data_IF_972854013030
#
_entry.id   IF_972854013030
#
_cell.length_a   1.000
_cell.length_b   1.000
_cell.length_c   1.000
_cell.angle_alpha   90.00
_cell.angle_beta   90.00
_cell.angle_gamma   90.00
#
_symmetry.space_group_name_H-M   'P 1'
#
loop_
_entity.id
_entity.type
_entity.pdbx_description
1 polymer ?
#
# COMPACT_ATOMS: atom_id res chain seq x y z
N UNK A 1 -29.46 31.55 -53.31
CA UNK A 1 -28.41 30.56 -52.80
C UNK A 1 -27.11 30.44 -51.36
N UNK A 2 -27.78 30.72 -50.01
CA UNK A 2 -27.37 30.93 -48.90
C UNK A 2 -28.18 30.13 -47.92
N UNK A 3 -28.66 29.35 -47.82
CA UNK A 3 -29.42 28.22 -46.86
C UNK A 3 -28.70 27.10 -46.71
N UNK A 4 -27.85 26.45 -47.76
CA UNK A 4 -27.56 25.09 -47.42
C UNK A 4 -26.51 24.61 -46.26
N UNK A 5 -26.20 25.54 -45.58
CA UNK A 5 -24.87 25.60 -44.74
C UNK A 5 -25.24 25.66 -43.19
N UNK A 6 -25.96 25.06 -42.39
CA UNK A 6 -26.46 25.27 -41.56
C UNK A 6 -25.90 23.46 -40.67
N UNK A 7 -24.74 23.21 -40.02
CA UNK A 7 -24.50 22.16 -39.61
C UNK A 7 -25.62 21.62 -38.97
N UNK A 8 -25.75 20.62 -39.05
CA UNK A 8 -26.71 20.07 -38.37
C UNK A 8 -26.35 19.49 -36.96
N UNK A 9 -26.90 19.41 -35.95
CA UNK A 9 -26.64 19.23 -34.25
C UNK A 9 -26.77 17.80 -34.29
N UNK A 10 -26.47 16.69 -33.94
CA UNK A 10 -25.99 15.45 -34.02
C UNK A 10 -27.41 15.14 -32.92
N UNK A 11 -28.27 14.20 -33.40
CA UNK A 11 -29.62 13.74 -32.65
C UNK A 11 -28.95 13.38 -30.88
N UNK A 12 -29.52 13.92 -29.76
CA UNK A 12 -29.15 13.09 -28.48
C UNK A 12 -29.83 11.55 -29.00
N UNK A 13 -28.51 11.03 -28.33
CA UNK A 13 -28.66 9.65 -27.84
C UNK A 13 -30.13 8.96 -26.59
N UNK A 14 -30.56 8.39 -27.19
CA UNK A 14 -31.90 7.98 -26.42
C UNK A 14 -31.13 7.54 -25.13
N UNK A 15 -31.33 8.29 -24.09
CA UNK A 15 -31.38 7.95 -22.48
C UNK A 15 -31.69 6.72 -22.27
N UNK A 16 -30.98 5.85 -21.68
CA UNK A 16 -30.98 4.67 -21.27
C UNK A 16 -32.31 4.66 -20.64
N UNK A 17 -33.20 4.42 -20.28
CA UNK A 17 -34.09 4.00 -19.32
C UNK A 17 -33.69 3.69 -18.12
N UNK A 18 -34.29 4.47 -17.08
CA UNK A 18 -33.64 4.62 -15.54
C UNK A 18 -33.93 2.84 -15.18
N UNK A 19 -33.36 2.37 -15.06
CA UNK A 19 -33.52 0.87 -14.48
C UNK A 19 -34.02 1.23 -13.40
N UNK A 20 -35.39 0.69 -13.42
CA UNK A 20 -36.62 0.63 -12.35
C UNK A 20 -36.05 0.04 -11.37
N UNK A 21 -35.04 0.13 -10.25
CA UNK A 21 -34.99 -0.70 -8.88
C UNK A 21 -36.54 -1.11 -8.41
N UNK A 22 -36.39 -2.82 -8.83
CA UNK A 22 -37.72 -3.52 -8.50
C UNK A 22 -36.94 -3.13 -6.61
N UNK A 23 -38.69 -3.02 -6.16
CA UNK A 23 -38.97 -2.82 -5.00
C UNK A 23 -38.97 -3.72 -3.79
N UNK A 24 -38.63 -4.89 -4.79
CA UNK A 24 -38.91 -6.00 -3.92
C UNK A 24 -37.21 -6.25 -3.66
N UNK A 25 -36.87 -6.25 -2.17
CA UNK A 25 -35.47 -6.48 -1.11
C UNK A 25 -35.27 -7.89 -1.47
N UNK A 26 -35.90 -8.68 -1.72
CA UNK A 26 -34.81 -10.15 -2.30
C UNK A 26 -34.50 -9.75 -3.72
N UNK A 27 -34.66 -9.00 -4.30
CA UNK A 27 -34.33 -8.85 -5.67
C UNK A 27 -32.46 -8.23 -5.95
N UNK A 28 -32.32 -7.77 -4.72
CA UNK A 28 -30.42 -7.94 -4.76
C UNK A 28 -30.16 -8.90 -4.52
N UNK A 29 -30.41 -9.91 -3.57
CA UNK A 29 -30.09 -11.02 -3.53
C UNK A 29 -30.25 -12.24 -4.56
N UNK A 30 -30.90 -11.84 -5.44
CA UNK A 30 -31.38 -12.90 -6.48
C UNK A 30 -30.53 -12.50 -8.09
N UNK A 31 -29.66 -10.98 -7.49
CA UNK A 31 -28.26 -10.49 -8.54
C UNK A 31 -27.63 -11.86 -8.53
N UNK A 32 -27.45 -12.69 -9.87
CA UNK A 32 -25.80 -12.95 -9.68
C UNK A 32 -24.72 -12.24 -9.74
N UNK A 33 -23.71 -12.50 -8.39
CA UNK A 33 -23.28 -12.30 -8.16
C UNK A 33 -21.59 -12.74 -9.22
N UNK A 34 -21.07 -11.89 -10.19
CA UNK A 34 -20.81 -11.82 -11.37
C UNK A 34 -20.54 -13.31 -11.82
N UNK A 35 -20.64 -13.31 -13.12
CA UNK A 35 -19.95 -14.55 -14.08
C UNK A 35 -18.70 -14.50 -14.07
N UNK A 36 -18.39 -15.88 -12.97
CA UNK A 36 -16.91 -16.55 -12.95
C UNK A 36 -17.05 -16.50 -14.44
N UNK A 37 -15.59 -16.13 -14.44
CA UNK A 37 -14.62 -16.44 -15.75
C UNK A 37 -14.71 -18.30 -16.01
N UNK A 38 -15.43 -18.88 -17.15
CA UNK A 38 -15.04 -20.43 -16.90
C UNK A 38 -14.04 -20.41 -16.75
N UNK A 39 -12.75 -20.07 -17.06
CA UNK A 39 -11.32 -20.96 -17.13
C UNK A 39 -11.21 -21.34 -15.44
N UNK A 40 -11.93 -20.43 -14.63
CA UNK A 40 -11.64 -20.69 -13.38
C UNK A 40 -12.43 -21.51 -12.57
N UNK A 41 -13.12 -21.94 -12.96
CA UNK A 41 -13.88 -23.45 -12.86
C UNK A 41 -13.61 -24.65 -12.36
N UNK A 42 -12.38 -25.08 -13.42
CA UNK A 42 -12.18 -26.16 -12.76
C UNK A 42 -11.14 -26.08 -12.06
N UNK A 43 -10.56 -25.42 -11.68
CA UNK A 43 -9.66 -25.01 -10.30
C UNK A 43 -10.50 -25.32 -8.47
N UNK A 44 -11.84 -25.33 -8.99
CA UNK A 44 -12.77 -25.42 -7.51
C UNK A 44 -12.97 -26.51 -7.20
N UNK A 45 -12.50 -27.71 -8.00
CA UNK A 45 -13.03 -29.23 -7.46
C UNK A 45 -11.67 -29.90 -6.70
N UNK A 46 -10.52 -29.08 -6.82
CA UNK A 46 -9.30 -30.26 -6.40
C UNK A 46 -8.76 -28.98 -5.16
N UNK A 47 -9.26 -27.39 -4.98
CA UNK A 47 -8.42 -27.07 -3.82
C UNK A 47 -9.71 -26.40 -2.76
N UNK A 48 -9.85 -27.49 -2.07
CA UNK A 48 -10.39 -26.82 -0.95
C UNK A 48 -9.65 -25.93 0.09
N UNK A 49 -10.06 -24.86 -0.10
CA UNK A 49 -9.55 -23.62 0.18
C UNK A 49 -9.98 -23.20 1.37
N UNK A 50 -9.79 -23.34 3.05
CA UNK A 50 -10.14 -22.67 3.65
C UNK A 50 -9.98 -20.88 4.08
N UNK A 51 -11.20 -20.19 3.41
CA UNK A 51 -11.08 -18.71 3.49
C UNK A 51 -10.99 -18.50 4.84
N UNK A 52 -11.45 -18.78 6.00
CA UNK A 52 -11.24 -18.12 7.18
C UNK A 52 -9.68 -18.37 7.20
N UNK A 53 -8.92 -19.04 6.61
CA UNK A 53 -7.68 -18.99 7.76
C UNK A 53 -6.72 -18.58 6.27
N UNK A 54 -7.57 -17.65 5.41
CA UNK A 54 -6.48 -16.33 4.45
C UNK A 54 -6.54 -15.28 5.05
N UNK A 55 -5.44 -14.38 5.24
CA UNK A 55 -5.79 -12.66 5.49
C UNK A 55 -4.90 -11.73 5.03
N UNK A 56 -5.53 -10.38 5.28
CA UNK A 56 -4.23 -9.24 5.28
C UNK A 56 -4.06 -9.39 6.21
N UNK A 57 -2.38 -8.68 6.98
CA UNK A 57 -2.17 -8.23 7.13
C UNK A 57 -1.37 -6.85 7.25
N UNK A 58 -1.59 -5.87 8.63
CA UNK A 58 -0.19 -4.34 8.33
C UNK A 58 -0.57 -4.63 9.64
N UNK A 59 1.33 -4.24 9.67
CA UNK A 59 1.56 -4.06 11.00
C UNK A 59 1.66 -2.68 11.38
N UNK A 60 1.55 -2.67 13.02
CA UNK A 60 1.50 -0.80 13.31
C UNK A 60 2.64 -0.44 13.28
N UNK A 61 3.44 0.44 12.95
CA UNK A 61 4.54 0.87 12.99
C UNK A 61 4.73 2.47 13.54
N UNK A 62 3.55 3.32 13.73
CA UNK A 62 4.12 4.45 14.61
C UNK A 62 2.39 4.55 15.19
N UNK A 63 2.46 4.43 16.11
CA UNK A 63 1.08 5.49 17.13
C UNK A 63 1.89 5.93 18.07
N UNK A 64 1.76 7.13 18.72
CA UNK A 64 2.57 7.57 20.06
C UNK A 64 2.31 6.18 21.49
N UNK A 65 2.41 4.92 20.82
CA UNK A 65 1.82 3.89 21.99
C UNK A 65 3.18 2.85 21.96
N UNK A 66 4.55 3.08 21.71
CA UNK A 66 5.45 2.34 22.52
C UNK A 66 5.84 2.79 23.83
N UNK A 67 5.32 3.64 24.98
CA UNK A 67 6.01 3.78 25.77
C UNK A 67 6.60 2.57 26.74
N UNK A 68 7.51 1.96 25.75
CA UNK A 68 8.54 1.00 26.37
C UNK A 68 8.79 0.08 25.48
N UNK A 69 9.98 0.53 24.83
CA UNK A 69 11.16 -0.12 23.64
C UNK A 69 10.53 -1.37 23.67
N UNK A 70 9.46 -1.81 22.58
CA UNK A 70 9.55 -2.85 21.46
C UNK A 70 8.74 -2.26 20.59
N UNK A 71 9.77 -1.74 19.75
CA UNK A 71 9.09 -2.10 18.03
C UNK A 71 8.57 -3.43 17.82
N UNK A 72 7.62 -3.75 17.16
CA UNK A 72 7.08 -5.13 16.71
C UNK A 72 7.56 -5.22 15.58
N UNK A 73 8.99 -6.30 15.71
CA UNK A 73 9.48 -6.66 14.32
C UNK A 73 8.48 -7.56 13.22
N UNK A 74 8.45 -7.54 11.97
CA UNK A 74 8.30 -7.98 11.10
C UNK A 74 7.85 -9.55 11.38
N UNK A 75 9.23 -10.23 11.85
CA UNK A 75 9.25 -11.48 12.10
C UNK A 75 8.30 -12.10 13.18
N UNK A 76 7.14 -11.48 13.98
CA UNK A 76 5.96 -11.43 14.71
C UNK A 76 4.89 -12.17 13.83
N UNK A 77 4.66 -11.74 12.20
CA UNK A 77 4.10 -12.77 11.47
C UNK A 77 3.92 -13.80 11.37
N UNK A 78 4.92 -14.18 11.08
CA UNK A 78 5.04 -15.80 11.28
C UNK A 78 4.85 -16.47 12.64
N UNK A 79 4.38 -15.51 13.55
CA UNK A 79 3.69 -16.33 14.73
C UNK A 79 2.05 -16.74 14.72
N UNK A 80 1.68 -15.86 13.53
CA UNK A 80 0.37 -16.32 13.31
C UNK A 80 -0.35 -17.35 12.61
N UNK A 81 -0.14 -18.90 13.54
CA UNK A 81 -0.29 -19.82 12.97
C UNK A 81 -1.83 -20.51 12.76
N UNK A 82 -2.55 -19.67 12.81
CA UNK A 82 -3.98 -20.09 13.15
C UNK A 82 -4.39 -19.64 11.49
N UNK A 83 -3.46 -19.09 11.01
CA UNK A 83 -3.66 -18.60 8.95
C UNK A 83 -2.34 -19.45 8.40
N UNK A 84 -2.92 -20.21 7.59
CA UNK A 84 -2.34 -20.89 6.43
C UNK A 84 -1.83 -19.92 5.71
N UNK A 85 -2.24 -18.67 4.81
CA UNK A 85 -1.56 -17.68 4.33
C UNK A 85 -2.14 -16.45 4.43
N UNK A 86 -0.88 -14.92 4.62
CA UNK A 86 -1.07 -13.82 5.28
C UNK A 86 -0.68 -13.43 3.97
N UNK A 87 -1.19 -12.12 3.35
CA UNK A 87 -0.88 -10.59 2.51
C UNK A 87 -0.39 -9.62 3.10
N UNK A 88 1.05 -9.53 3.29
CA UNK A 88 1.28 -8.41 4.39
C UNK A 88 1.36 -6.87 3.36
N UNK A 89 0.55 -6.18 3.72
CA UNK A 89 0.73 -5.04 3.16
C UNK A 89 1.36 -4.18 4.02
N UNK A 90 2.84 -3.37 3.78
CA UNK A 90 3.01 -1.83 4.10
C UNK A 90 2.26 -0.97 4.46
N UNK A 91 2.12 -0.19 5.48
CA UNK A 91 0.83 0.46 6.28
C UNK A 91 1.64 1.37 4.98
N UNK A 92 -0.06 2.70 5.61
CA UNK A 92 -0.06 3.59 4.43
C UNK A 92 -0.44 3.83 3.09
N UNK A 93 -1.64 2.61 2.39
CA UNK A 93 -1.77 2.32 1.12
C UNK A 93 -3.64 2.05 1.22
N UNK A 94 -4.05 1.75 0.01
CA UNK A 94 -5.10 1.65 -0.55
C UNK A 94 -5.41 0.31 -1.17
N UNK A 95 -6.46 -0.21 -1.01
CA UNK A 95 -6.90 -1.55 -1.63
C UNK A 95 -7.55 -0.83 -3.04
N UNK A 96 -7.35 -0.59 -3.89
CA UNK A 96 -8.33 -0.21 -5.16
C UNK A 96 -8.78 -1.55 -5.67
N UNK A 97 -8.55 -2.73 -5.82
CA UNK A 97 -8.76 -4.14 -5.95
C UNK A 97 -8.52 -5.12 -4.92
N UNK A 98 -9.59 -5.27 -4.50
CA UNK A 98 -9.57 -6.68 -3.45
C UNK A 98 -9.78 -7.51 -4.43
N UNK A 99 -10.15 -8.16 -5.25
CA UNK A 99 -9.97 -9.11 -5.79
C UNK A 99 -9.06 -9.80 -6.57
N UNK A 100 -7.94 -8.87 -7.09
CA UNK A 100 -6.60 -9.49 -7.45
C UNK A 100 -5.91 -9.84 -6.76
N UNK A 101 -6.06 -9.27 -5.62
CA UNK A 101 -5.27 -9.74 -3.82
C UNK A 101 -6.31 -11.27 -3.26
N UNK A 102 -7.61 -10.99 -3.23
CA UNK A 102 -7.90 -12.23 -3.18
C UNK A 102 -7.46 -13.83 -3.81
N UNK A 103 -7.23 -13.42 -4.90
CA UNK A 103 -7.50 -14.21 -6.09
C UNK A 103 -5.90 -14.57 -5.73
N UNK A 104 -4.26 -13.74 -5.52
CA UNK A 104 -3.64 -13.53 -4.96
C UNK A 104 -3.03 -14.69 -4.02
N UNK A 105 -3.92 -14.65 -3.01
CA UNK A 105 -3.58 -15.34 -1.54
C UNK A 105 -4.24 -16.72 -1.60
N UNK A 106 -5.23 -16.63 -2.59
CA UNK A 106 -5.78 -17.99 -2.69
C UNK A 106 -5.54 -19.00 -3.66
N UNK A 107 -4.75 -18.48 -4.52
CA UNK A 107 -4.42 -19.58 -5.94
C UNK A 107 -2.74 -19.31 -6.15
N UNK A 108 -1.85 -18.62 -5.62
CA UNK A 108 -0.46 -18.39 -5.03
C UNK A 108 0.05 -19.76 -4.94
N UNK A 109 1.63 -20.00 -5.26
CA UNK A 109 2.34 -21.66 -4.97
C UNK A 109 2.16 -21.64 -3.62
N UNK A 110 2.04 -22.29 -2.73
CA UNK A 110 2.32 -22.13 -1.20
C UNK A 110 4.10 -21.66 -0.89
N UNK A 111 4.60 -21.01 -0.69
CA UNK A 111 5.90 -20.97 -0.03
C UNK A 111 6.05 -19.64 0.85
N UNK A 112 6.85 -20.43 1.79
CA UNK A 112 7.40 -19.59 3.58
C UNK A 112 7.16 -17.94 3.20
N UNK A 113 7.92 -17.80 2.02
CA UNK A 113 7.68 -16.04 2.08
C UNK A 113 8.05 -15.84 0.57
N UNK A 114 6.83 -14.95 -0.03
CA UNK A 114 6.69 -14.70 -1.79
C UNK A 114 6.70 -13.40 -1.56
N UNK A 115 7.54 -12.51 -2.25
CA UNK A 115 7.97 -11.13 -1.91
C UNK A 115 7.50 -10.52 -2.98
N UNK A 116 7.78 -9.04 -3.54
CA UNK A 116 8.66 -8.49 -4.79
C UNK A 116 9.55 -7.92 -4.26
N UNK A 117 10.06 -7.77 -6.01
CA UNK A 117 11.94 -7.44 -6.14
C UNK A 117 11.82 -6.34 -5.32
N UNK A 118 12.77 -6.03 -4.79
CA UNK A 118 13.26 -4.65 -4.58
C UNK A 118 14.03 -3.58 -5.18
N UNK A 119 14.68 -4.34 -6.52
CA UNK A 119 15.00 -3.84 -7.54
C UNK A 119 14.73 -4.42 -8.90
N UNK A 120 14.91 -3.55 -9.98
CA UNK A 120 14.84 -4.02 -11.43
C UNK A 120 15.13 -5.27 -11.99
N UNK A 121 16.49 -5.57 -11.31
CA UNK A 121 17.53 -7.04 -11.48
C UNK A 121 16.77 -8.03 -10.72
N UNK A 122 16.01 -8.12 -9.66
CA UNK A 122 15.50 -9.02 -8.89
C UNK A 122 16.26 -9.57 -7.54
N UNK A 123 17.29 -8.90 -7.85
CA UNK A 123 18.74 -9.41 -6.66
C UNK A 123 18.50 -9.41 -5.11
N UNK A 124 16.47 -8.68 -4.74
CA UNK A 124 16.84 -8.61 -3.54
C UNK A 124 14.80 -8.21 -3.40
N UNK A 125 14.82 -9.04 -2.38
CA UNK A 125 13.53 -9.13 -2.14
C UNK A 125 12.83 -7.86 -1.34
N UNK A 126 11.65 -7.05 -1.78
CA UNK A 126 10.94 -5.92 -0.87
C UNK A 126 10.25 -6.21 0.37
N UNK A 127 10.18 -5.67 1.69
CA UNK A 127 9.34 -6.62 2.79
C UNK A 127 8.20 -5.40 2.55
N UNK A 128 7.67 -4.57 1.50
CA UNK A 128 6.47 -3.74 1.24
C UNK A 128 5.50 -4.40 1.12
N UNK A 129 5.50 -6.04 0.39
CA UNK A 129 4.70 -6.65 -0.34
C UNK A 129 4.65 -8.00 -0.22
N UNK A 130 4.32 -8.48 1.00
CA UNK A 130 4.54 -9.93 1.02
C UNK A 130 3.34 -11.21 1.23
N UNK A 131 3.67 -12.20 0.44
CA UNK A 131 2.74 -13.43 0.83
C UNK A 131 3.69 -14.16 1.68
N UNK A 132 2.86 -14.71 2.87
CA UNK A 132 3.89 -14.99 4.11
C UNK A 132 3.00 -16.24 4.20
N UNK A 133 3.59 -17.28 4.74
CA UNK A 133 3.11 -18.98 5.31
C UNK A 133 3.51 -18.92 6.71
N UNK A 134 2.44 -18.55 7.61
CA UNK A 134 2.91 -18.34 9.03
C UNK A 134 3.58 -20.01 9.36
N UNK A 135 4.67 -19.66 10.40
CA UNK A 135 5.34 -20.83 11.11
C UNK A 135 6.25 -20.62 12.12
N UNK A 136 6.32 -21.17 13.21
CA UNK A 136 6.66 -21.49 14.50
C UNK A 136 7.91 -21.38 14.48
N UNK A 137 8.24 -22.15 13.57
CA UNK A 137 9.56 -22.25 13.31
C UNK A 137 10.44 -21.14 12.58
N UNK A 138 10.13 -20.39 11.77
CA UNK A 138 10.22 -19.69 11.08
C UNK A 138 10.45 -18.21 12.03
N UNK A 139 9.72 -18.35 12.66
CA UNK A 139 8.92 -17.02 14.03
C UNK A 139 10.78 -17.23 14.64
N UNK A 140 11.05 -18.22 15.38
CA UNK A 140 12.03 -18.64 16.97
C UNK A 140 12.95 -18.37 15.85
N UNK A 141 13.74 -18.74 14.53
CA UNK A 141 14.61 -18.33 13.64
C UNK A 141 14.99 -16.76 13.46
N UNK A 142 13.94 -16.58 13.11
CA UNK A 142 14.11 -14.83 12.89
C UNK A 142 14.23 -14.23 14.28
N UNK A 143 13.42 -14.38 15.08
CA UNK A 143 13.06 -13.41 16.37
C UNK A 143 14.69 -13.74 17.05
N UNK A 144 15.08 -14.94 16.70
CA UNK A 144 16.65 -15.30 17.66
C UNK A 144 17.64 -14.43 16.82
N UNK A 145 17.71 -14.64 15.43
CA UNK A 145 18.85 -13.87 14.88
C UNK A 145 18.51 -12.12 15.00
N UNK A 146 17.58 -11.62 14.85
CA UNK A 146 17.24 -10.25 15.41
C UNK A 146 17.82 -9.62 17.08
N UNK A 147 17.35 -11.11 17.43
CA UNK A 147 18.20 -10.83 19.20
C UNK A 147 19.55 -10.63 18.97
N UNK A 148 20.45 -11.29 17.60
CA UNK A 148 21.69 -11.61 17.86
C UNK A 148 22.53 -9.82 17.00
N UNK A 149 21.27 -9.91 16.12
CA UNK A 149 21.99 -8.76 15.38
C UNK A 149 21.06 -7.07 15.38
N UNK A 150 21.48 -6.07 15.76
CA UNK A 150 20.47 -4.69 15.60
C UNK A 150 20.57 -4.41 13.74
N UNK A 151 20.08 -5.00 13.52
CA UNK A 151 19.20 -5.40 11.80
C UNK A 151 18.38 -5.09 11.47
N UNK A 152 17.86 -3.66 11.33
CA UNK A 152 16.39 -4.11 10.47
C UNK A 152 15.34 -5.23 9.91
N UNK A 153 14.20 -5.15 9.65
CA UNK A 153 13.33 -6.16 9.58
C UNK A 153 13.86 -6.21 7.83
N UNK A 154 14.13 -5.67 7.43
CA UNK A 154 14.11 -5.46 5.44
C UNK A 154 15.53 -6.31 5.59
N UNK A 155 16.92 -5.85 6.07
CA UNK A 155 18.08 -6.83 5.75
C UNK A 155 17.73 -7.99 6.21
N UNK A 156 17.02 -8.27 7.36
CA UNK A 156 16.90 -9.68 7.88
C UNK A 156 16.51 -9.99 7.24
N UNK A 157 15.55 -9.95 6.85
CA UNK A 157 14.41 -10.77 5.96
C UNK A 157 15.34 -10.84 4.39
N UNK A 158 15.88 -9.99 3.75
CA UNK A 158 17.07 -10.46 2.68
C UNK A 158 18.61 -11.38 2.97
N UNK A 159 18.74 -11.14 4.31
CA UNK A 159 19.47 -12.08 4.49
C UNK A 159 19.11 -13.40 4.56
N UNK A 160 17.70 -14.16 5.24
CA UNK A 160 17.33 -15.18 5.73
C UNK A 160 16.77 -15.80 5.01
N UNK A 161 16.26 -14.70 4.04
CA UNK A 161 15.58 -15.20 3.02
C UNK A 161 15.95 -15.34 1.45
N UNK A 162 16.67 -16.83 0.27
CA UNK A 162 16.85 -16.79 -1.02
C UNK A 162 16.10 -15.86 -1.63
N UNK A 163 16.50 -15.05 -2.38
CA UNK A 163 15.79 -13.92 -3.47
C UNK A 163 14.98 -15.11 -4.53
N UNK A 164 15.59 -15.53 -4.71
CA UNK A 164 15.42 -16.52 -6.20
C UNK A 164 13.82 -17.50 -5.63
N UNK A 165 14.03 -17.88 -4.84
CA UNK A 165 12.98 -18.49 -4.08
C UNK A 165 11.90 -17.62 -3.31
N UNK A 166 12.03 -16.94 -2.85
CA UNK A 166 11.22 -15.92 -2.30
C UNK A 166 10.22 -14.69 -3.19
N UNK A 167 10.32 -14.56 -4.57
CA UNK A 167 10.36 -13.72 -5.69
C UNK A 167 8.87 -13.99 -6.03
N UNK A 168 7.89 -13.22 -5.93
CA UNK A 168 6.23 -13.43 -6.52
C UNK A 168 6.31 -13.80 -7.51
N UNK A 169 5.33 -15.22 -8.37
CA UNK A 169 5.72 -15.42 -9.36
C UNK A 169 5.28 -14.44 -10.64
N UNK A 170 5.55 -14.40 -11.42
CA UNK A 170 5.01 -13.18 -12.53
C UNK A 170 3.48 -13.49 -12.76
N UNK A 171 2.59 -12.54 -12.59
CA UNK A 171 1.36 -12.63 -12.94
C UNK A 171 0.99 -12.98 -14.26
N UNK A 172 0.50 -14.20 -14.58
CA UNK A 172 0.04 -14.27 -16.06
C UNK A 172 -0.58 -13.76 -17.18
N UNK A 173 -0.97 -12.40 -16.54
CA UNK A 173 -1.54 -11.32 -17.10
C UNK A 173 -0.95 -9.80 -17.01
N UNK A 174 -0.28 -9.73 -17.89
CA UNK A 174 0.35 -8.40 -17.81
C UNK A 174 -0.40 -7.22 -17.89
N UNK A 175 -1.96 -7.42 -17.79
CA UNK A 175 -2.86 -5.76 -17.53
C UNK A 175 -2.66 -5.74 -16.32
N UNK A 176 -2.25 -6.77 -15.07
CA UNK A 176 -2.89 -5.90 -13.30
C UNK A 176 -1.38 -5.97 -12.71
N UNK A 177 -1.48 -5.16 -12.20
CA UNK A 177 -0.39 -4.22 -11.46
C UNK A 177 -0.93 -4.52 -10.11
N UNK A 178 -0.07 -5.47 -9.06
CA UNK A 178 -0.15 -6.15 -7.89
C UNK A 178 -0.30 -4.78 -6.83
N UNK A 179 0.66 -4.13 -7.13
CA UNK A 179 1.47 -2.55 -6.15
C UNK A 179 2.08 -1.99 -6.89
N UNK A 180 1.73 -0.46 -6.11
CA UNK A 180 2.47 0.36 -7.40
C UNK A 180 2.49 1.74 -5.76
N UNK A 181 3.58 2.33 -6.12
CA UNK A 181 4.20 3.97 -4.82
C UNK A 181 3.67 4.78 -5.47
N UNK A 182 3.20 5.48 -4.93
CA UNK A 182 2.79 6.87 -5.22
C UNK A 182 3.58 7.59 -5.84
N UNK A 183 4.57 7.30 -5.32
CA UNK A 183 6.31 8.28 -6.23
C UNK A 183 6.52 8.18 -7.27
N UNK A 184 5.94 7.11 -7.66
CA UNK A 184 6.56 6.75 -9.34
C UNK A 184 5.27 7.65 -10.34
N UNK A 185 3.93 8.03 -9.83
CA UNK A 185 3.22 8.84 -10.44
C UNK A 185 4.08 10.60 -10.60
N UNK A 186 5.09 10.29 -9.90
CA UNK A 186 5.65 11.73 -10.30
C UNK A 186 6.83 11.16 -11.31
N UNK A 187 7.95 10.41 -11.13
CA UNK A 187 8.92 9.56 -12.14
C UNK A 187 8.51 9.31 -13.50
N UNK A 188 6.64 9.39 -13.96
CA UNK A 188 6.11 9.05 -15.02
C UNK A 188 7.18 9.42 -16.36
N UNK A 189 8.10 9.09 -17.44
CA UNK A 189 8.44 9.46 -18.46
C UNK A 189 7.66 9.76 -19.32
N UNK A 190 6.37 9.18 -19.70
CA UNK A 190 5.79 9.59 -20.99
C UNK A 190 4.29 9.75 -19.53
N UNK A 191 4.10 10.92 -18.75
CA UNK A 191 3.46 11.41 -18.09
C UNK A 191 1.63 11.83 -19.11
N UNK A 192 1.93 11.97 -20.50
CA UNK A 192 0.85 12.45 -21.12
C UNK A 192 0.03 11.41 -21.57
N UNK A 193 0.81 10.25 -21.69
CA UNK A 193 -0.01 8.63 -21.64
C UNK A 193 -1.40 7.71 -21.14
N UNK A 194 -0.33 8.64 -19.80
CA UNK A 194 -1.04 8.16 -18.34
C UNK A 194 -2.27 8.18 -18.13
N UNK A 195 -3.47 6.60 -18.58
CA UNK A 195 -4.53 7.08 -18.13
C UNK A 195 -4.99 6.48 -17.16
N UNK A 196 -5.80 7.35 -16.21
CA UNK A 196 -6.31 7.77 -14.47
C UNK A 196 -7.18 6.49 -14.44
N UNK A 197 -8.19 6.09 -15.41
CA UNK A 197 -9.47 5.06 -15.79
C UNK A 197 -8.67 3.76 -15.49
N UNK A 198 -7.97 3.50 -16.39
CA UNK A 198 -6.84 2.52 -16.63
C UNK A 198 -6.21 1.87 -15.43
N UNK A 199 -5.51 2.66 -15.24
CA UNK A 199 -4.91 2.46 -13.77
C UNK A 199 -5.40 2.44 -12.50
N UNK A 200 -6.51 2.63 -12.32
CA UNK A 200 -7.75 2.49 -11.20
C UNK A 200 -7.86 1.08 -11.51
N UNK A 201 -8.27 0.80 -12.77
CA UNK A 201 -8.68 -0.68 -12.71
C UNK A 201 -7.72 -1.67 -12.80
N UNK A 202 -6.55 -1.87 -13.13
CA UNK A 202 -5.63 -2.58 -13.45
C UNK A 202 -4.84 -2.55 -11.92
N UNK A 203 -5.08 -1.40 -10.83
CA UNK A 203 -3.85 -1.58 -10.33
C UNK A 203 -4.86 -1.95 -8.60
N UNK A 204 -4.22 -3.06 -8.59
CA UNK A 204 -4.53 -3.71 -6.93
C UNK A 204 -4.38 -2.78 -5.59
N UNK A 205 -3.45 -2.51 -5.63
CA UNK A 205 -2.77 -1.37 -4.18
C UNK A 205 -2.23 -0.43 -4.14
N UNK A 206 -2.29 0.66 -3.91
CA UNK A 206 -1.36 1.64 -4.23
C UNK A 206 -0.57 2.12 -2.62
N UNK A 207 0.39 2.16 -2.53
CA UNK A 207 1.26 3.20 -1.24
C UNK A 207 1.57 4.67 -1.70
N UNK A 208 1.07 4.78 -0.42
CA UNK A 208 1.21 6.20 -0.40
C UNK A 208 2.31 6.48 0.29
N UNK A 209 3.94 6.27 -0.29
CA UNK A 209 5.21 6.82 0.65
C UNK A 209 5.68 7.31 -0.72
N UNK A 210 5.78 8.87 -0.11
CA UNK A 210 6.42 9.80 -1.17
C UNK A 210 7.55 10.23 -0.02
N UNK A 211 8.90 9.70 -0.41
CA UNK A 211 10.19 10.19 0.61
C UNK A 211 10.20 11.42 1.41
N UNK A 212 9.55 12.57 0.61
CA UNK A 212 9.80 14.00 1.01
C UNK A 212 8.79 14.33 2.08
N UNK A 213 7.87 13.28 2.32
CA UNK A 213 6.48 13.79 3.24
C UNK A 213 6.52 12.60 4.60
N UNK A 214 6.20 12.89 5.46
CA UNK A 214 6.11 11.67 6.64
C UNK A 214 4.76 10.61 5.88
N UNK A 215 4.12 10.97 5.46
CA UNK A 215 2.68 10.09 5.04
C UNK A 215 1.56 10.94 4.78
N UNK A 216 0.39 10.61 4.02
CA UNK A 216 -0.93 10.57 4.25
C UNK A 216 -1.48 10.42 5.94
N UNK A 217 -0.95 9.87 6.86
CA UNK A 217 -1.31 10.09 8.36
C UNK A 217 -0.84 10.82 9.03
N UNK A 218 0.20 11.99 8.71
CA UNK A 218 0.38 13.19 9.22
C UNK A 218 -0.17 14.45 8.70
N UNK A 219 -0.34 15.28 9.69
CA UNK A 219 -0.89 16.74 9.31
C UNK A 219 0.42 17.38 8.76
N UNK A 220 0.92 17.13 7.30
CA UNK A 220 1.29 17.94 6.47
C UNK A 220 0.35 19.12 5.95
N UNK A 221 1.87 20.05 6.72
CA UNK A 221 1.10 21.94 5.67
C UNK A 221 0.71 21.62 4.06
N UNK A 222 -0.30 22.25 3.99
CA UNK A 222 -0.96 21.86 2.68
C UNK A 222 0.31 22.21 1.14
N UNK A 223 0.87 23.59 1.71
CA UNK A 223 1.79 23.89 0.44
C UNK A 223 2.84 23.11 0.45
N UNK A 224 3.27 21.87 1.40
CA UNK A 224 4.50 21.29 1.27
C UNK A 224 3.87 19.84 0.43
N UNK A 225 2.49 19.47 0.77
CA UNK A 225 1.95 18.62 -0.04
C UNK A 225 1.50 18.69 -1.49
N UNK A 226 0.90 20.12 -1.82
CA UNK A 226 1.02 20.58 -2.92
C UNK A 226 2.36 20.27 -3.95
N UNK A 227 3.43 20.88 -3.51
CA UNK A 227 4.94 21.04 -4.39
C UNK A 227 5.03 19.34 -4.76
N UNK A 228 3.94 18.65 -3.93
CA UNK A 228 4.77 16.99 -4.37
C UNK A 228 3.66 16.38 -5.41
N UNK A 229 2.82 16.94 -5.41
CA UNK A 229 1.54 16.34 -6.52
C UNK A 229 2.35 16.35 -7.61
N UNK A 230 2.11 15.17 -8.74
CA UNK A 230 2.26 15.04 -10.01
C UNK A 230 1.61 16.52 -11.22
N UNK A 231 2.90 16.66 -11.76
CA UNK A 231 2.42 18.00 -12.69
C UNK A 231 1.81 18.42 -13.39
N UNK A 232 1.37 16.78 -14.42
CA UNK A 232 0.03 16.49 -14.83
C UNK A 232 -1.28 15.90 -14.56
N UNK A 233 -2.01 16.22 -14.94
CA UNK A 233 -3.58 16.66 -14.64
C UNK A 233 -4.11 15.26 -13.99
N UNK A 234 -3.78 14.20 -14.94
CA UNK A 234 -4.37 12.55 -14.82
C UNK A 234 -2.95 12.59 -13.35
N UNK A 235 -1.90 12.21 -13.75
CA UNK A 235 -1.65 11.46 -12.42
C UNK A 235 -1.87 12.42 -11.44
N UNK A 236 -2.06 13.39 -11.46
CA UNK A 236 -2.16 14.32 -10.25
C UNK A 236 -3.65 14.14 -9.56
N UNK A 237 -4.31 13.90 -10.40
CA UNK A 237 -6.01 13.60 -9.85
C UNK A 237 -5.76 12.31 -8.96
N UNK A 238 -4.89 11.17 -9.48
CA UNK A 238 -5.05 9.93 -9.42
C UNK A 238 -4.14 9.82 -7.67
N UNK A 239 -3.39 10.51 -7.57
CA UNK A 239 -2.67 11.14 -6.63
C UNK A 239 -3.45 11.45 -5.53
N UNK A 240 -4.06 12.59 -6.01
CA UNK A 240 -5.11 13.37 -4.79
C UNK A 240 -5.88 12.08 -4.29
N UNK A 241 -6.83 12.03 -5.31
CA UNK A 241 -7.78 10.96 -4.74
C UNK A 241 -7.47 9.88 -3.46
N UNK A 242 -6.67 9.45 -4.12
CA UNK A 242 -6.13 7.95 -2.90
C UNK A 242 -5.56 8.88 -1.98
N UNK A 243 -4.43 10.40 -1.89
CA UNK A 243 -4.64 10.44 -1.03
C UNK A 243 -5.56 10.93 0.22
N UNK A 244 -5.65 11.58 -0.20
CA UNK A 244 -7.54 12.47 0.38
C UNK A 244 -8.63 10.56 0.85
N UNK A 245 -8.59 10.23 0.04
CA UNK A 245 -9.16 8.95 0.49
C UNK A 245 -8.23 8.12 1.66
N UNK A 246 -7.60 7.91 1.54
CA UNK A 246 -6.50 7.56 3.02
C UNK A 246 -6.77 8.25 4.11
N UNK A 247 -6.56 9.85 3.64
CA UNK A 247 -6.54 10.74 4.92
C UNK A 247 -8.00 10.52 5.47
N UNK A 248 -9.04 10.89 4.53
CA UNK A 248 -10.69 10.91 4.63
C UNK A 248 -10.93 9.86 5.55
N UNK A 249 -10.41 8.68 5.12
CA UNK A 249 -10.52 7.31 5.77
C UNK A 249 -10.17 7.53 7.43
N UNK A 250 -8.83 7.66 7.42
CA UNK A 250 -8.22 7.82 9.04
C UNK A 250 -8.97 8.61 9.66
N UNK A 251 -9.48 9.95 9.35
CA UNK A 251 -10.09 11.08 10.25
C UNK A 251 -11.37 10.32 10.78
N UNK A 252 -12.05 9.37 9.42
CA UNK A 252 -13.52 8.66 9.70
C UNK A 252 -13.35 7.75 10.55
N UNK A 253 -12.11 7.02 11.32
CA UNK A 253 -11.77 6.10 12.16
C UNK A 253 -11.46 6.44 13.33
N UNK A 254 -9.94 7.32 13.32
CA UNK A 254 -9.56 7.70 14.33
C UNK A 254 -9.82 8.72 14.52
N UNK A 255 -10.68 9.87 14.31
CA UNK A 255 -11.21 10.97 14.77
C UNK A 255 -10.37 12.36 13.98
N UNK A 256 -10.65 13.62 14.19
CA UNK A 256 -10.13 14.83 13.22
C UNK A 256 -8.64 14.79 13.58
N UNK A 257 -8.17 14.50 14.02
CA UNK A 257 -6.79 14.64 14.31
C UNK A 257 -5.65 13.65 13.85
N UNK A 258 -4.56 13.93 12.64
CA UNK A 258 -3.90 13.31 12.20
C UNK A 258 -2.56 13.61 12.75
N UNK A 259 -1.42 12.67 12.67
CA UNK A 259 -0.50 12.48 13.07
C UNK A 259 0.65 14.02 13.24
N UNK A 260 0.95 14.33 14.54
CA UNK A 260 1.88 15.71 14.38
C UNK A 260 3.32 15.19 13.83
N UNK A 261 3.98 15.83 12.89
CA UNK A 261 5.56 15.37 12.45
C UNK A 261 6.23 15.63 13.93
N UNK A 262 7.07 14.38 14.55
CA UNK A 262 7.82 14.35 15.24
C UNK A 262 8.92 15.13 14.51
N UNK A 263 9.88 16.06 14.44
CA UNK A 263 11.20 15.89 13.99
C UNK A 263 11.76 14.58 14.44
N UNK A 264 12.71 14.46 13.78
CA UNK A 264 13.61 13.38 13.98
C UNK A 264 14.38 13.73 15.26
N UNK A 265 14.98 13.73 16.25
CA UNK A 265 15.42 14.19 17.45
C UNK A 265 16.80 13.78 16.92
N UNK A 266 17.39 14.79 16.35
CA UNK A 266 18.45 14.76 16.10
C UNK A 266 19.12 15.57 17.61
N UNK A 267 20.11 13.82 17.85
CA UNK A 267 21.04 14.45 19.33
C UNK A 267 21.86 15.78 19.25
N UNK A 268 21.09 16.59 19.44
CA UNK A 268 22.22 17.53 19.66
C UNK A 268 23.61 17.94 20.11
N UNK A 269 24.88 18.05 19.62
CA UNK A 269 26.08 17.84 19.69
C UNK A 269 26.13 18.18 21.25
N UNK A 270 26.09 17.60 22.54
CA UNK A 270 26.09 18.38 24.01
C UNK A 270 27.11 19.22 23.77
N UNK A 271 27.88 19.63 23.02
CA UNK A 271 29.25 20.29 23.22
C UNK A 271 28.94 21.95 22.56
N UNK A 272 27.46 21.86 22.14
CA UNK A 272 26.66 23.32 22.12
C UNK A 272 26.15 24.18 23.20
N UNK A 273 25.52 23.01 24.14
CA UNK A 273 24.52 23.70 25.31
C UNK A 273 26.23 23.99 26.00
N UNK A 274 27.35 23.52 26.42
CA UNK A 274 28.31 23.88 27.21
C UNK A 274 29.38 25.25 26.66
N UNK A 275 29.13 25.38 25.05
CA UNK A 275 29.70 26.42 24.64
C UNK A 275 29.12 27.97 25.04
N UNK A 276 27.70 27.98 24.84
CA UNK A 276 26.47 28.88 25.30
C UNK A 276 26.81 29.27 26.65
N UNK A 277 27.20 28.48 27.84
CA UNK A 277 26.87 28.27 29.54
C UNK A 277 28.41 29.26 29.63
N UNK A 278 29.56 28.59 28.87
CA UNK A 278 30.81 29.62 28.90
C UNK A 278 30.81 30.95 28.80
N UNK A 279 30.09 30.98 27.64
CA UNK A 279 30.06 32.49 27.04
C UNK A 279 29.48 33.22 28.13
N UNK A 280 28.46 32.74 28.63
CA UNK A 280 27.50 33.79 29.09
C UNK A 280 28.15 33.89 30.79
N UNK A 281 28.91 33.45 30.89
CA UNK A 281 29.50 33.11 32.53
C UNK A 281 30.67 34.15 32.15
N UNK A 282 31.75 34.19 31.38
CA UNK A 282 32.55 35.05 30.96
C UNK A 282 32.31 36.89 30.65
N UNK A 283 30.73 37.13 30.53
CA UNK A 283 30.03 37.82 30.45
C UNK A 283 29.60 38.85 31.44
N UNK A 284 30.01 38.09 32.60
CA UNK A 284 29.59 38.43 33.74
C UNK A 284 30.18 38.73 34.89
N UNK A 285 31.52 38.71 34.48
CA UNK A 285 32.95 39.06 34.96
C UNK A 285 33.25 40.51 34.83
N UNK A 286 33.14 41.23 33.71
CA UNK A 286 33.77 42.66 33.27
C UNK A 286 32.63 43.65 33.49
#
# INVERSE_FOLDING_TARGET
MQEAIKPRLPKPMPTASPVEESLNPNARLARRLGSRDPRYENFGEELQIDWKRLGYVQMVTDHREVYSASAYSLASIFALIDFDRLLYLAPSGIIVDSLALDALLAFSPSRRLAALPDDPTASRISTNFMLIEPSTSTFKQLSSAKAKTDVGDKALFQEFFETSKSLLPPTAEDETTLYYESSELRALEESESFNSTQFLSSTAYVRLADPEIPGPEYDVPYGRMVQLRPKEDEPRWVWEKLYFKFRGGRMDICGLDLLVPTRPKVEAPEAALEAEAEAEAAAQEL
#
